data_IF_930076717413
#
_entry.id   IF_930076717413
#
_cell.length_a   1.000
_cell.length_b   1.000
_cell.length_c   1.000
_cell.angle_alpha   90.00
_cell.angle_beta   90.00
_cell.angle_gamma   90.00
#
_symmetry.space_group_name_H-M   'P 1'
#
loop_
_entity.id
_entity.type
_entity.pdbx_description
1 polymer ?
2 polymer ?
#
# COMPACT_ATOMS: atom_id res chain seq x y z
N UNK A 7 -6.61 -19.50 -11.77
CA UNK A 7 -6.70 -18.20 -11.11
C UNK A 7 -6.09 -17.07 -11.94
N UNK A 8 -6.89 -16.42 -12.78
CA UNK A 8 -6.42 -15.28 -13.55
C UNK A 8 -6.15 -14.11 -12.62
N UNK A 9 -4.98 -13.50 -12.78
CA UNK A 9 -4.54 -12.42 -11.90
C UNK A 9 -4.15 -11.21 -12.73
N UNK A 10 -4.82 -10.09 -12.48
CA UNK A 10 -4.56 -8.86 -13.20
C UNK A 10 -3.20 -8.30 -12.80
N UNK A 11 -2.56 -7.60 -13.73
CA UNK A 11 -1.31 -6.92 -13.42
C UNK A 11 -1.59 -5.72 -12.52
N UNK A 12 -0.70 -5.46 -11.56
CA UNK A 12 -0.87 -4.26 -10.73
C UNK A 12 -0.49 -3.01 -11.50
N UNK A 13 -0.94 -1.85 -11.01
CA UNK A 13 -0.43 -0.58 -11.50
C UNK A 13 0.43 0.03 -10.40
N UNK A 14 1.50 0.70 -10.80
CA UNK A 14 2.37 1.39 -9.86
C UNK A 14 2.80 2.73 -10.42
N UNK A 15 2.81 3.73 -9.55
CA UNK A 15 3.21 5.07 -9.93
C UNK A 15 3.71 5.82 -8.71
N UNK A 16 4.11 7.06 -8.94
CA UNK A 16 4.57 7.94 -7.88
C UNK A 16 3.90 9.29 -8.07
N UNK A 17 3.92 10.11 -7.03
CA UNK A 17 3.53 11.50 -7.18
C UNK A 17 4.42 12.38 -6.32
N UNK A 18 4.62 13.64 -6.76
CA UNK A 18 5.74 14.46 -6.27
C UNK A 18 5.71 14.84 -4.79
N UNK A 19 4.54 15.03 -4.18
CA UNK A 19 4.53 15.74 -2.92
C UNK A 19 4.62 14.73 -1.79
N UNK A 20 5.81 14.68 -1.19
CA UNK A 20 6.09 13.82 -0.05
C UNK A 20 5.71 14.47 1.28
N UNK A 21 6.01 15.76 1.41
CA UNK A 21 5.86 16.48 2.67
C UNK A 21 4.40 16.52 3.10
N UNK A 22 3.52 16.86 2.17
CA UNK A 22 2.09 16.94 2.43
C UNK A 22 1.53 15.57 2.82
N UNK A 23 1.95 14.54 2.10
CA UNK A 23 1.51 13.18 2.37
C UNK A 23 1.82 12.79 3.81
N UNK A 24 3.09 12.92 4.20
CA UNK A 24 3.53 12.59 5.54
C UNK A 24 2.77 13.36 6.61
N UNK A 25 2.62 14.67 6.42
CA UNK A 25 1.91 15.51 7.39
C UNK A 25 0.48 15.02 7.60
N UNK A 26 -0.12 14.51 6.52
CA UNK A 26 -1.50 14.03 6.56
C UNK A 26 -1.58 12.66 7.23
N UNK A 27 -0.62 11.79 6.94
CA UNK A 27 -0.60 10.44 7.49
C UNK A 27 -0.27 10.45 8.98
N UNK A 28 0.60 11.37 9.39
CA UNK A 28 1.02 11.48 10.78
C UNK A 28 -0.15 11.71 11.72
N UNK A 29 -1.25 12.21 11.18
CA UNK A 29 -2.44 12.50 11.98
C UNK A 29 -3.06 11.23 12.56
N UNK A 30 -2.70 10.08 11.98
CA UNK A 30 -3.08 8.78 12.54
C UNK A 30 -1.83 8.02 12.96
N UNK A 31 -1.75 7.73 14.26
CA UNK A 31 -0.57 7.08 14.83
C UNK A 31 -0.34 5.70 14.22
N UNK A 32 -1.42 4.98 13.95
CA UNK A 32 -1.33 3.61 13.46
C UNK A 32 -0.87 3.53 12.00
N UNK A 33 -0.89 4.66 11.30
CA UNK A 33 -0.50 4.69 9.89
C UNK A 33 0.98 5.00 9.71
N UNK A 34 1.71 5.15 10.82
CA UNK A 34 3.15 5.32 10.78
C UNK A 34 3.81 4.14 11.48
N UNK A 35 4.55 3.35 10.71
CA UNK A 35 5.20 2.15 11.22
C UNK A 35 6.71 2.32 11.28
N UNK A 36 7.31 1.89 12.39
CA UNK A 36 8.76 1.82 12.52
C UNK A 36 9.24 0.42 12.16
N UNK A 37 9.99 0.33 11.06
CA UNK A 37 10.61 -0.92 10.65
C UNK A 37 12.05 -0.95 11.12
N UNK A 38 12.34 -1.86 12.05
CA UNK A 38 13.64 -1.92 12.67
C UNK A 38 14.73 -2.39 11.73
N UNK A 39 15.96 -2.35 12.22
CA UNK A 39 17.11 -2.81 11.46
C UNK A 39 16.97 -4.30 11.14
N UNK A 40 17.11 -4.65 9.87
CA UNK A 40 17.05 -6.05 9.46
C UNK A 40 15.66 -6.67 9.60
N UNK A 41 14.65 -5.83 9.83
CA UNK A 41 13.28 -6.30 10.01
C UNK A 41 12.47 -6.24 8.72
N UNK A 42 11.60 -7.22 8.54
CA UNK A 42 10.57 -7.18 7.51
C UNK A 42 9.21 -7.03 8.17
N UNK A 43 8.49 -5.97 7.82
CA UNK A 43 7.14 -5.74 8.34
C UNK A 43 6.11 -6.07 7.27
N UNK A 44 5.07 -6.80 7.67
CA UNK A 44 3.98 -7.18 6.78
C UNK A 44 2.66 -6.58 7.24
N UNK A 45 2.08 -5.72 6.41
CA UNK A 45 0.74 -5.19 6.66
C UNK A 45 -0.27 -6.03 5.88
N UNK A 46 -1.22 -6.61 6.59
CA UNK A 46 -2.21 -7.49 5.99
C UNK A 46 -3.51 -6.75 5.67
N UNK A 47 -3.85 -6.69 4.39
CA UNK A 47 -5.09 -6.05 3.94
C UNK A 47 -6.04 -7.07 3.31
N UNK A 48 -7.16 -7.38 3.98
CA UNK A 48 -8.11 -8.33 3.38
C UNK A 48 -8.90 -7.75 2.22
N UNK A 49 -9.29 -8.61 1.27
CA UNK A 49 -10.21 -8.22 0.22
C UNK A 49 -11.58 -7.94 0.83
N UNK A 50 -12.27 -6.93 0.31
CA UNK A 50 -13.54 -6.49 0.88
C UNK A 50 -14.74 -7.11 0.17
N UNK A 51 -15.77 -7.45 0.95
CA UNK A 51 -16.94 -8.19 0.46
C UNK A 51 -17.56 -7.50 -0.74
N UNK A 52 -17.81 -6.20 -0.63
CA UNK A 52 -17.95 -5.39 -1.81
C UNK A 52 -16.63 -4.67 -1.96
N UNK A 53 -15.85 -5.14 -2.93
CA UNK A 53 -14.60 -4.51 -3.29
C UNK A 53 -14.06 -5.17 -4.55
N UNK A 54 -13.28 -4.40 -5.29
CA UNK A 54 -12.67 -4.84 -6.53
C UNK A 54 -11.20 -4.46 -6.51
N UNK A 55 -10.95 -3.17 -6.41
CA UNK A 55 -9.58 -2.65 -6.38
C UNK A 55 -9.09 -2.24 -4.99
N UNK A 56 -7.83 -2.57 -4.73
CA UNK A 56 -7.11 -2.10 -3.55
C UNK A 56 -6.13 -1.01 -3.97
N UNK A 57 -5.98 0.02 -3.15
CA UNK A 57 -5.00 1.08 -3.39
C UNK A 57 -4.05 1.18 -2.21
N UNK A 58 -2.77 1.39 -2.49
CA UNK A 58 -1.79 1.65 -1.44
C UNK A 58 -0.92 2.85 -1.77
N UNK A 59 -0.53 3.57 -0.72
CA UNK A 59 0.45 4.64 -0.82
C UNK A 59 1.44 4.46 0.31
N UNK A 60 2.70 4.80 0.07
CA UNK A 60 3.66 4.82 1.16
C UNK A 60 4.84 5.75 0.90
N UNK A 61 5.48 6.17 1.99
CA UNK A 61 6.68 6.98 1.92
C UNK A 61 7.56 6.72 3.14
N UNK A 62 8.85 7.00 3.00
CA UNK A 62 9.79 6.92 4.11
C UNK A 62 10.43 8.29 4.29
N UNK A 63 11.00 8.53 5.47
CA UNK A 63 11.52 9.86 5.79
C UNK A 63 12.87 10.17 5.14
N UNK A 64 13.79 9.22 5.24
CA UNK A 64 15.20 9.44 4.92
C UNK A 64 15.71 8.47 3.86
N UNK A 65 15.63 7.18 4.17
CA UNK A 65 16.27 6.15 3.36
C UNK A 65 15.26 5.27 2.64
N UNK A 66 15.72 4.67 1.55
CA UNK A 66 14.90 3.74 0.78
C UNK A 66 14.54 2.52 1.62
N UNK A 67 13.46 1.86 1.24
CA UNK A 67 13.06 0.60 1.87
C UNK A 67 12.55 -0.36 0.80
N UNK A 68 12.66 -1.66 1.06
CA UNK A 68 12.11 -2.65 0.16
C UNK A 68 10.59 -2.60 0.20
N UNK A 69 9.96 -2.71 -0.97
CA UNK A 69 8.51 -2.83 -1.03
C UNK A 69 8.05 -3.83 -2.07
N UNK A 70 7.12 -4.69 -1.68
CA UNK A 70 6.49 -5.61 -2.61
C UNK A 70 5.12 -5.99 -2.10
N UNK A 71 4.36 -6.70 -2.93
CA UNK A 71 3.00 -7.09 -2.58
C UNK A 71 2.76 -8.55 -2.95
N UNK A 72 2.27 -9.31 -1.98
CA UNK A 72 1.88 -10.70 -2.19
C UNK A 72 0.40 -10.86 -1.87
N UNK A 73 -0.20 -11.91 -2.42
CA UNK A 73 -1.61 -12.21 -2.17
C UNK A 73 -1.76 -13.61 -1.59
N UNK A 74 -2.47 -13.68 -0.47
CA UNK A 74 -2.67 -14.92 0.25
C UNK A 74 -4.10 -15.43 0.06
N UNK A 75 -4.24 -16.53 -0.67
CA UNK A 75 -5.55 -17.09 -0.97
C UNK A 75 -6.16 -17.79 0.24
N UNK A 76 -7.44 -17.53 0.48
CA UNK A 76 -8.17 -18.15 1.58
C UNK A 76 -8.99 -19.35 1.08
N UNK A 113 1.60 -23.35 4.04
CA UNK A 113 0.37 -24.09 3.77
C UNK A 113 -0.49 -23.40 2.70
N UNK A 114 -0.88 -22.13 2.93
CA UNK A 114 -1.76 -21.45 1.97
C UNK A 114 -1.03 -20.99 0.71
N UNK A 115 -1.78 -20.79 -0.37
CA UNK A 115 -1.20 -20.35 -1.64
C UNK A 115 -0.81 -18.88 -1.60
N UNK A 116 0.41 -18.59 -2.06
CA UNK A 116 0.94 -17.24 -2.08
C UNK A 116 1.35 -16.84 -3.49
N UNK A 117 0.74 -15.78 -4.00
CA UNK A 117 1.08 -15.22 -5.31
C UNK A 117 1.79 -13.89 -5.16
N UNK A 118 2.73 -13.62 -6.06
CA UNK A 118 3.49 -12.38 -6.02
C UNK A 118 2.84 -11.34 -6.93
N UNK A 119 2.20 -10.35 -6.33
CA UNK A 119 1.60 -9.26 -7.10
C UNK A 119 2.63 -8.22 -7.54
N UNK A 120 3.36 -7.69 -6.56
CA UNK A 120 4.49 -6.79 -6.79
C UNK A 120 5.77 -7.39 -6.21
N UNK A 121 6.79 -7.66 -7.05
CA UNK A 121 8.04 -8.18 -6.49
C UNK A 121 8.64 -7.21 -5.47
N UNK A 122 9.31 -7.73 -4.45
CA UNK A 122 9.96 -6.85 -3.48
C UNK A 122 11.24 -6.29 -4.08
N UNK A 123 11.30 -4.96 -4.15
CA UNK A 123 12.46 -4.24 -4.64
C UNK A 123 12.60 -2.96 -3.83
N UNK A 124 13.83 -2.50 -3.64
CA UNK A 124 14.06 -1.26 -2.92
C UNK A 124 13.49 -0.09 -3.70
N UNK A 125 12.81 0.81 -3.00
CA UNK A 125 12.13 1.94 -3.63
C UNK A 125 12.67 3.27 -3.14
N UNK A 126 12.48 4.30 -3.96
CA UNK A 126 13.03 5.63 -3.73
C UNK A 126 12.07 6.45 -2.87
N UNK A 127 11.08 5.76 -2.29
CA UNK A 127 9.92 6.38 -1.66
C UNK A 127 10.29 7.41 -0.59
N UNK A 128 11.55 7.45 -0.19
CA UNK A 128 12.04 8.57 0.61
C UNK A 128 12.04 9.88 -0.19
N UNK A 129 12.28 9.80 -1.49
CA UNK A 129 12.23 10.98 -2.37
C UNK A 129 10.82 11.38 -2.81
N UNK A 130 10.00 10.39 -3.18
CA UNK A 130 8.65 10.63 -3.67
C UNK A 130 7.65 9.67 -3.04
N UNK A 131 6.37 10.03 -3.05
CA UNK A 131 5.33 9.12 -2.61
C UNK A 131 5.16 8.02 -3.65
N UNK A 132 5.23 6.77 -3.21
CA UNK A 132 5.00 5.63 -4.09
C UNK A 132 3.59 5.09 -3.88
N UNK A 133 2.92 4.81 -4.99
CA UNK A 133 1.54 4.36 -4.97
C UNK A 133 1.31 3.22 -5.96
N UNK A 134 0.17 2.55 -5.83
CA UNK A 134 -0.16 1.45 -6.71
C UNK A 134 -1.55 0.90 -6.44
N UNK A 135 -1.98 -0.05 -7.26
CA UNK A 135 -3.31 -0.63 -7.14
C UNK A 135 -3.35 -2.02 -7.75
N UNK A 136 -4.33 -2.83 -7.34
CA UNK A 136 -4.53 -4.13 -7.95
C UNK A 136 -6.00 -4.55 -7.93
N UNK A 137 -6.42 -5.24 -8.99
CA UNK A 137 -7.77 -5.78 -9.08
C UNK A 137 -7.87 -7.08 -8.30
N UNK A 138 -8.98 -7.27 -7.60
CA UNK A 138 -9.12 -8.44 -6.74
C UNK A 138 -9.22 -9.71 -7.57
N UNK A 139 -8.22 -10.60 -7.42
CA UNK A 139 -8.20 -11.87 -8.15
C UNK A 139 -9.24 -12.83 -7.62
N UNK A 140 -9.62 -12.61 -6.36
CA UNK A 140 -10.52 -13.49 -5.65
C UNK A 140 -10.49 -13.15 -4.18
N UNK A 141 -11.07 -14.01 -3.36
CA UNK A 141 -11.15 -13.79 -1.93
C UNK A 141 -9.83 -14.19 -1.25
N UNK A 142 -9.27 -13.27 -0.47
CA UNK A 142 -7.98 -13.51 0.16
C UNK A 142 -7.45 -12.30 0.91
N UNK A 143 -6.14 -12.28 1.14
CA UNK A 143 -5.50 -11.23 1.92
C UNK A 143 -4.25 -10.70 1.22
N UNK A 144 -4.17 -9.38 1.08
CA UNK A 144 -2.97 -8.74 0.54
C UNK A 144 -1.91 -8.56 1.62
N UNK A 145 -0.67 -8.90 1.29
CA UNK A 145 0.45 -8.67 2.20
C UNK A 145 1.33 -7.55 1.66
N UNK A 146 1.30 -6.40 2.32
CA UNK A 146 2.21 -5.32 1.96
C UNK A 146 3.52 -5.57 2.68
N UNK A 147 4.58 -5.76 1.91
CA UNK A 147 5.88 -6.09 2.46
C UNK A 147 6.77 -4.87 2.50
N UNK A 148 7.08 -4.39 3.70
CA UNK A 148 8.10 -3.37 3.86
C UNK A 148 9.35 -4.06 4.37
N UNK A 149 10.35 -4.17 3.50
CA UNK A 149 11.52 -5.00 3.78
C UNK A 149 12.75 -4.15 4.05
N UNK A 150 13.16 -4.12 5.32
CA UNK A 150 14.37 -3.43 5.73
C UNK A 150 15.57 -4.37 5.87
N UNK A 151 15.38 -5.65 5.54
CA UNK A 151 16.34 -6.71 5.87
C UNK A 151 17.79 -6.38 5.49
N UNK A 152 17.96 -5.66 4.38
CA UNK A 152 19.30 -5.32 3.91
C UNK A 152 19.95 -4.22 4.75
N UNK A 153 19.17 -3.58 5.61
CA UNK A 153 19.68 -2.45 6.39
C UNK A 153 20.19 -2.94 7.74
N UNK A 154 21.51 -2.86 7.92
CA UNK A 154 22.12 -3.30 9.16
C UNK A 154 21.90 -2.31 10.31
N UNK A 155 22.25 -1.05 10.07
CA UNK A 155 22.27 -0.02 11.12
C UNK A 155 21.09 0.96 11.21
N UNK A 156 20.12 0.89 10.30
CA UNK A 156 19.11 1.94 10.20
C UNK A 156 17.66 1.45 10.27
N UNK A 157 16.90 2.03 11.19
CA UNK A 157 15.45 1.87 11.22
C UNK A 157 14.81 2.79 10.18
N UNK A 158 13.63 2.40 9.70
CA UNK A 158 12.89 3.21 8.73
C UNK A 158 11.51 3.56 9.27
N UNK A 159 11.06 4.78 9.00
CA UNK A 159 9.71 5.20 9.34
C UNK A 159 8.83 5.12 8.10
N UNK A 160 7.78 4.31 8.15
CA UNK A 160 6.90 4.11 7.00
C UNK A 160 5.54 4.76 7.20
N UNK A 161 5.28 5.80 6.41
CA UNK A 161 3.96 6.42 6.34
C UNK A 161 3.20 5.70 5.24
N UNK A 162 2.00 5.21 5.54
CA UNK A 162 1.24 4.44 4.55
C UNK A 162 -0.26 4.62 4.70
N UNK A 163 -0.96 4.39 3.59
CA UNK A 163 -2.41 4.56 3.52
C UNK A 163 -3.02 3.56 2.55
N UNK A 164 -4.23 3.10 2.85
CA UNK A 164 -4.91 2.09 2.05
C UNK A 164 -6.37 2.45 1.78
N UNK A 165 -6.77 2.46 0.51
CA UNK A 165 -8.18 2.59 0.14
C UNK A 165 -8.68 1.32 -0.55
N UNK A 166 -9.96 1.32 -0.88
CA UNK A 166 -10.52 0.31 -1.78
C UNK A 166 -11.79 0.84 -2.44
N UNK A 167 -12.15 0.26 -3.58
CA UNK A 167 -13.38 0.64 -4.28
C UNK A 167 -14.51 -0.32 -3.92
N UNK A 168 -15.66 -0.15 -4.57
CA UNK A 168 -16.84 -0.93 -4.22
C UNK A 168 -16.98 -2.20 -5.06
N UNK B 7 -20.01 4.75 -11.45
CA UNK B 7 -18.73 4.59 -12.15
C UNK B 7 -18.06 3.25 -11.84
N UNK B 8 -17.58 2.57 -12.88
CA UNK B 8 -16.97 1.26 -12.71
C UNK B 8 -15.66 1.36 -11.94
N UNK B 9 -15.34 0.35 -11.11
CA UNK B 9 -14.05 0.34 -10.41
C UNK B 9 -12.85 0.41 -11.34
N UNK B 10 -12.96 -0.22 -12.51
CA UNK B 10 -11.92 -0.13 -13.54
C UNK B 10 -11.62 1.33 -13.84
N UNK B 11 -12.67 2.13 -13.92
CA UNK B 11 -12.53 3.53 -14.30
C UNK B 11 -12.02 4.41 -13.16
N UNK B 12 -12.52 4.17 -11.95
CA UNK B 12 -12.02 4.86 -10.77
C UNK B 12 -10.51 4.67 -10.69
N UNK B 13 -10.07 3.44 -10.92
CA UNK B 13 -8.66 3.08 -10.85
C UNK B 13 -7.82 3.77 -11.92
N UNK B 14 -8.23 3.61 -13.17
CA UNK B 14 -7.50 4.18 -14.30
C UNK B 14 -7.49 5.71 -14.24
N UNK B 15 -8.52 6.29 -13.63
CA UNK B 15 -8.61 7.74 -13.48
C UNK B 15 -7.64 8.25 -12.42
N UNK B 16 -7.66 7.62 -11.25
CA UNK B 16 -6.76 8.01 -10.16
C UNK B 16 -5.30 7.88 -10.58
N UNK B 17 -4.97 6.76 -11.23
CA UNK B 17 -3.62 6.53 -11.73
C UNK B 17 -3.20 7.63 -12.68
N UNK B 18 -4.09 8.00 -13.59
CA UNK B 18 -3.81 9.01 -14.60
C UNK B 18 -3.39 10.34 -13.96
N UNK B 19 -4.26 10.87 -13.11
CA UNK B 19 -3.92 12.05 -12.31
C UNK B 19 -4.19 11.76 -10.84
N UNK B 20 -3.12 11.70 -10.05
CA UNK B 20 -3.22 11.38 -8.63
C UNK B 20 -2.80 12.56 -7.77
N UNK B 21 -3.64 12.88 -6.79
CA UNK B 21 -3.36 13.96 -5.84
C UNK B 21 -4.20 13.73 -4.60
N UNK B 22 -3.82 14.36 -3.49
CA UNK B 22 -4.62 14.27 -2.27
C UNK B 22 -6.02 14.81 -2.55
N UNK B 23 -6.09 15.85 -3.38
CA UNK B 23 -7.37 16.46 -3.72
C UNK B 23 -8.31 15.47 -4.40
N UNK B 24 -7.77 14.69 -5.33
CA UNK B 24 -8.58 13.73 -6.08
C UNK B 24 -8.98 12.56 -5.19
N UNK B 25 -8.07 12.15 -4.31
CA UNK B 25 -8.37 11.12 -3.33
C UNK B 25 -9.57 11.54 -2.49
N UNK B 26 -9.48 12.73 -1.91
CA UNK B 26 -10.54 13.26 -1.06
C UNK B 26 -11.86 13.38 -1.80
N UNK B 27 -11.80 13.85 -3.04
CA UNK B 27 -13.00 13.97 -3.86
C UNK B 27 -13.65 12.61 -4.08
N UNK B 28 -12.85 11.64 -4.50
CA UNK B 28 -13.33 10.28 -4.69
C UNK B 28 -13.89 9.70 -3.40
N UNK B 29 -13.22 10.01 -2.29
CA UNK B 29 -13.64 9.52 -0.98
C UNK B 29 -14.98 10.13 -0.57
N UNK B 30 -15.12 11.43 -0.80
CA UNK B 30 -16.36 12.14 -0.48
C UNK B 30 -17.55 11.57 -1.26
N UNK B 31 -17.28 11.04 -2.44
CA UNK B 31 -18.33 10.51 -3.31
C UNK B 31 -18.56 9.01 -3.11
N UNK B 32 -17.76 8.40 -2.23
CA UNK B 32 -17.93 6.99 -1.90
C UNK B 32 -17.30 6.03 -2.89
N UNK B 33 -16.57 6.58 -3.86
CA UNK B 33 -15.94 5.76 -4.89
C UNK B 33 -14.77 4.96 -4.33
N UNK B 34 -13.94 5.62 -3.52
CA UNK B 34 -12.90 4.94 -2.76
C UNK B 34 -13.23 5.06 -1.28
N UNK B 35 -12.86 4.03 -0.52
CA UNK B 35 -13.13 3.98 0.91
C UNK B 35 -11.84 3.67 1.65
N UNK B 36 -11.49 4.51 2.61
CA UNK B 36 -10.25 4.31 3.35
C UNK B 36 -10.41 3.15 4.33
N UNK B 37 -9.39 2.29 4.37
CA UNK B 37 -9.38 1.15 5.27
C UNK B 37 -8.64 1.57 6.54
N UNK B 38 -9.37 1.73 7.66
CA UNK B 38 -8.73 2.28 8.86
C UNK B 38 -7.52 1.47 9.30
N UNK B 39 -6.44 2.15 9.65
CA UNK B 39 -5.18 1.50 9.97
C UNK B 39 -5.27 0.65 11.24
N UNK B 40 -6.23 0.97 12.11
CA UNK B 40 -6.41 0.22 13.34
C UNK B 40 -6.97 -1.18 13.08
N UNK B 41 -7.56 -1.37 11.90
CA UNK B 41 -8.12 -2.66 11.51
C UNK B 41 -7.11 -3.55 10.81
N UNK B 42 -5.90 -3.03 10.59
CA UNK B 42 -4.88 -3.74 9.83
C UNK B 42 -3.86 -4.43 10.73
N UNK B 43 -3.74 -5.74 10.56
CA UNK B 43 -2.79 -6.54 11.32
C UNK B 43 -1.38 -6.37 10.76
N UNK B 44 -0.45 -6.01 11.63
CA UNK B 44 0.95 -5.81 11.24
C UNK B 44 1.83 -6.88 11.88
N UNK B 45 2.68 -7.51 11.06
CA UNK B 45 3.60 -8.54 11.54
C UNK B 45 5.03 -8.02 11.49
N UNK B 46 5.88 -8.57 12.35
CA UNK B 46 7.31 -8.28 12.29
C UNK B 46 8.13 -9.57 12.28
N UNK B 47 9.22 -9.57 11.52
CA UNK B 47 10.12 -10.71 11.44
C UNK B 47 11.56 -10.24 11.28
N UNK B 48 12.49 -10.94 11.92
CA UNK B 48 13.92 -10.65 11.79
C UNK B 48 14.58 -11.76 10.97
N UNK B 49 15.30 -11.38 9.93
CA UNK B 49 15.91 -12.34 9.02
C UNK B 49 17.19 -12.94 9.60
#
# INVERSE_FOLDING_TARGET
GAMESLPVIAAPSMWTRPQIKDFKEKIQQDADSVITVGRGEVVTVRVPTHEEGSYLFWEFATDNYDIGFGVYFEWTDSPNTAVSVHVSESSDDDEEEEENIGCEEKAKKNANKPLLDEIVPVYRRDCHEEVYAGSHQYPGRGVYLLKFDNSYSLWRSKSVYYRVYYTR
GSGSGTPAPDAINDALRSADSQEARDACQKKGWIVIHPSNELVVEKHISR
#
